data_IF_142546855898
#
_entry.id   IF_142546855898
#
_cell.length_a   1.000
_cell.length_b   1.000
_cell.length_c   1.000
_cell.angle_alpha   90.00
_cell.angle_beta   90.00
_cell.angle_gamma   90.00
#
_symmetry.space_group_name_H-M   'P 1'
#
loop_
_entity.id
_entity.type
_entity.pdbx_description
1 polymer ?
#
# COMPACT_ATOMS: atom_id res chain seq x y z
N UNK A 1 -11.27 -0.87 3.69
CA UNK A 1 -10.74 -1.45 4.84
C UNK A 1 -9.26 -2.93 4.62
N UNK A 2 -7.96 -2.13 4.49
CA UNK A 2 -7.18 -2.85 4.48
C UNK A 2 -6.70 -4.08 4.87
N UNK A 3 -6.74 -5.06 4.04
CA UNK A 3 -6.72 -6.15 4.18
C UNK A 3 -5.70 -6.87 4.58
N UNK A 4 -4.82 -6.62 5.83
CA UNK A 4 -3.64 -7.22 6.30
C UNK A 4 -3.12 -8.31 5.25
N UNK A 5 -4.36 -9.37 5.38
CA UNK A 5 -3.80 -10.98 4.86
C UNK A 5 -3.02 -11.02 3.91
N UNK A 6 -3.54 -9.79 2.54
CA UNK A 6 -2.75 -9.90 1.43
C UNK A 6 -1.25 -9.11 1.63
N UNK A 7 -1.04 -8.54 2.40
CA UNK A 7 0.27 -8.10 2.95
C UNK A 7 1.09 -9.30 3.11
N UNK A 8 0.80 -10.05 4.35
CA UNK A 8 1.29 -11.30 4.14
C UNK A 8 1.97 -12.10 3.16
N UNK A 9 1.38 -12.65 2.69
CA UNK A 9 0.66 -12.75 1.00
C UNK A 9 2.47 -12.33 0.26
N UNK A 10 2.44 -11.43 0.04
CA UNK A 10 3.60 -10.44 -0.53
C UNK A 10 4.61 -10.66 0.02
N UNK A 11 4.93 -11.05 1.65
CA UNK A 11 6.68 -10.65 2.56
C UNK A 11 7.09 -11.97 1.42
N UNK A 12 7.31 -12.80 1.71
CA UNK A 12 7.74 -14.19 1.16
C UNK A 12 8.11 -14.35 -0.28
N UNK A 13 7.75 -13.44 -1.47
CA UNK A 13 8.45 -12.41 -2.37
C UNK A 13 9.49 -11.50 -2.51
N UNK A 14 9.38 -10.99 -1.24
CA UNK A 14 9.88 -9.44 -1.25
C UNK A 14 11.60 -10.10 -1.05
N UNK A 15 11.30 -10.99 0.10
CA UNK A 15 12.47 -11.26 1.07
C UNK A 15 13.38 -11.94 0.42
N UNK A 16 12.49 -12.93 -0.94
CA UNK A 16 12.96 -13.88 -2.13
C UNK A 16 13.98 -13.00 -3.02
N UNK A 17 13.45 -12.15 -2.83
CA UNK A 17 13.99 -11.06 -3.89
C UNK A 17 14.97 -10.52 -3.04
N UNK A 18 15.52 -9.78 -2.19
CA UNK A 18 16.29 -9.29 -1.02
C UNK A 18 17.18 -10.62 -0.97
N UNK A 19 17.03 -11.48 -0.81
CA UNK A 19 17.62 -13.03 -0.23
C UNK A 19 18.94 -12.97 -1.57
N UNK A 20 18.66 -12.97 -2.90
CA UNK A 20 18.66 -13.00 -4.29
C UNK A 20 19.82 -12.15 -4.58
N UNK A 21 19.34 -10.87 -4.21
CA UNK A 21 20.01 -9.53 -4.90
C UNK A 21 21.03 -9.70 -3.57
N UNK A 22 21.13 -10.21 -2.41
CA UNK A 22 22.58 -9.87 -1.84
C UNK A 22 23.52 -10.95 -1.82
N UNK A 23 22.80 -12.51 -2.15
CA UNK A 23 23.21 -13.59 -2.04
C UNK A 23 23.92 -13.81 -1.27
N UNK A 24 22.82 -13.91 -0.35
CA UNK A 24 22.59 -14.38 1.24
C UNK A 24 21.80 -13.53 2.30
N UNK A 25 21.91 -13.90 3.56
CA UNK A 25 20.76 -13.11 4.37
C UNK A 25 20.64 -11.63 4.77
N UNK A 26 19.90 -10.75 4.23
CA UNK A 26 20.09 -9.34 4.09
C UNK A 26 19.96 -8.66 5.74
N UNK A 27 20.33 -9.55 6.65
CA UNK A 27 19.96 -8.63 8.14
C UNK A 27 18.30 -8.37 8.48
N UNK A 28 18.47 -8.44 9.39
CA UNK A 28 17.22 -7.87 9.74
C UNK A 28 16.86 -6.32 9.85
N UNK A 29 17.86 -5.17 9.90
CA UNK A 29 17.31 -3.50 9.67
C UNK A 29 17.18 -3.63 7.97
N UNK A 30 17.73 -4.91 6.93
CA UNK A 30 17.21 -4.49 5.48
C UNK A 30 15.67 -4.96 5.23
N UNK A 31 15.51 -6.22 6.12
CA UNK A 31 14.20 -6.97 6.08
C UNK A 31 13.05 -5.89 6.69
N UNK A 32 13.75 -4.77 8.17
CA UNK A 32 12.51 -3.85 8.10
C UNK A 32 11.92 -3.33 7.51
N UNK A 33 13.09 -2.32 6.51
CA UNK A 33 12.72 -1.27 5.66
C UNK A 33 12.18 -2.32 4.73
N UNK A 34 12.28 -3.05 3.97
CA UNK A 34 11.72 -3.72 2.78
C UNK A 34 10.33 -4.10 3.11
N UNK A 35 9.87 -4.52 4.48
CA UNK A 35 8.15 -4.68 5.16
C UNK A 35 7.88 -3.08 5.12
N UNK A 36 8.54 -2.47 5.92
CA UNK A 36 7.89 -0.75 5.67
C UNK A 36 7.65 -0.28 4.15
N UNK A 37 8.57 -0.29 3.48
CA UNK A 37 8.16 -0.01 1.74
C UNK A 37 7.21 -0.93 1.31
N UNK A 38 7.03 -2.35 1.45
CA UNK A 38 6.10 -2.57 0.87
C UNK A 38 4.25 -2.35 1.48
N UNK A 39 4.31 -2.03 3.02
CA UNK A 39 3.11 -1.64 3.34
C UNK A 39 2.66 -0.26 2.95
N UNK A 40 3.88 0.82 2.69
CA UNK A 40 3.67 1.83 2.21
C UNK A 40 3.19 2.03 0.68
N UNK A 41 3.77 1.42 0.12
CA UNK A 41 3.76 1.29 -1.55
C UNK A 41 2.15 0.28 -1.64
N UNK A 42 1.44 -0.48 -1.24
CA UNK A 42 0.03 -1.11 -1.03
C UNK A 42 -1.17 -0.10 -0.69
N UNK A 43 -0.52 0.68 0.75
CA UNK A 43 -1.53 1.66 0.96
C UNK A 43 -2.02 2.91 0.11
N UNK A 44 -0.86 3.28 -0.23
CA UNK A 44 -0.68 4.38 -1.44
C UNK A 44 -1.46 3.85 -2.58
N UNK A 45 -1.35 2.59 -3.08
CA UNK A 45 -1.81 1.64 -4.27
C UNK A 45 -3.00 2.00 -3.81
N UNK A 46 -3.47 1.32 -2.79
CA UNK A 46 -5.46 0.90 -2.35
C UNK A 46 -5.77 2.45 -2.30
N UNK A 47 -4.75 3.74 -2.04
CA UNK A 47 -5.81 5.04 -1.78
C UNK A 47 -6.08 5.42 -3.35
N UNK A 48 -5.33 5.14 -3.86
CA UNK A 48 -5.12 5.99 -5.50
C UNK A 48 -6.16 5.26 -5.88
N UNK A 49 -6.26 3.71 -5.82
CA UNK A 49 -7.13 3.07 -6.51
C UNK A 49 -8.91 3.63 -6.39
N UNK A 50 -8.65 3.31 -5.36
CA UNK A 50 -9.68 3.93 -4.71
C UNK A 50 -10.32 5.43 -4.76
N UNK A 51 -9.53 6.36 -5.53
CA UNK A 51 -9.77 7.64 -6.06
C UNK A 51 -9.92 7.70 -7.64
N UNK A 52 -9.12 6.92 -7.84
CA UNK A 52 -9.10 6.50 -9.70
C UNK A 52 -10.93 6.05 -9.78
N UNK A 53 -11.33 4.72 -8.67
CA UNK A 53 -12.35 4.22 -9.49
C UNK A 53 -13.73 4.79 -8.82
N UNK A 54 -13.54 5.92 -7.96
CA UNK A 54 -14.75 6.68 -7.10
C UNK A 54 -15.59 6.56 -8.35
N UNK A 55 -15.72 7.21 -9.41
CA UNK A 55 -16.19 7.11 -10.41
C UNK A 55 -17.66 6.19 -11.26
N UNK A 56 -16.20 5.57 -11.16
CA UNK A 56 -17.08 3.59 -11.83
C UNK A 56 -17.63 3.00 -10.40
N UNK A 57 -17.22 3.24 -9.28
CA UNK A 57 -18.06 2.45 -8.40
C UNK A 57 -19.39 3.22 -7.82
N UNK A 58 -19.64 4.63 -8.13
CA UNK A 58 -20.69 5.28 -7.92
C UNK A 58 -22.03 4.52 -8.57
N UNK A 59 -21.45 4.15 -9.69
CA UNK A 59 -22.49 4.11 -10.45
C UNK A 59 -22.53 2.39 -10.50
N UNK A 60 -21.33 1.19 -9.84
CA UNK A 60 -22.06 -0.12 -9.67
C UNK A 60 -22.74 -0.02 -7.72
N UNK A 61 -23.60 -1.01 -8.42
CA UNK A 61 -24.52 -1.10 -7.00
C UNK A 61 -23.52 -2.18 -6.16
N UNK A 62 -22.89 -3.31 -6.32
CA UNK A 62 -21.91 -3.80 -5.80
C UNK A 62 -20.86 -2.69 -5.09
N UNK A 63 -20.87 -1.67 -4.89
CA UNK A 63 -19.56 -1.34 -4.88
C UNK A 63 -20.16 0.63 -4.36
N UNK A 64 -21.31 0.44 -3.95
CA UNK A 64 -22.06 1.92 -3.82
C UNK A 64 -22.09 1.91 -2.14
N UNK A 65 -22.20 0.88 -1.37
CA UNK A 65 -21.86 0.81 0.14
C UNK A 65 -19.91 1.10 0.31
N UNK A 66 -19.47 1.82 -0.25
CA UNK A 66 -18.04 2.26 0.23
C UNK A 66 -18.12 3.01 0.78
N UNK A 67 -17.65 3.56 2.12
CA UNK A 67 -17.04 4.91 2.47
C UNK A 67 -16.95 6.21 2.15
N UNK A 68 -16.02 5.74 0.85
CA UNK A 68 -15.57 7.17 0.12
C UNK A 68 -16.79 7.22 -0.94
N UNK A 69 -17.68 6.23 -1.47
CA UNK A 69 -18.96 6.41 -2.39
C UNK A 69 -20.18 6.97 -2.13
N UNK A 70 -20.17 6.38 -0.49
CA UNK A 70 -21.52 6.64 0.48
C UNK A 70 -20.84 8.52 1.35
N UNK A 71 -19.91 9.02 1.35
CA UNK A 71 -19.29 10.37 1.28
C UNK A 71 -19.10 10.48 2.68
N UNK A 72 -19.04 9.37 3.56
CA UNK A 72 -18.73 9.23 4.92
C UNK A 72 -17.27 9.71 5.09
N UNK A 73 -16.54 9.58 4.40
CA UNK A 73 -14.88 9.60 4.17
C UNK A 73 -15.08 10.68 3.22
N UNK A 74 -14.47 12.40 3.67
CA UNK A 74 -13.97 13.07 2.26
C UNK A 74 -13.07 12.70 1.55
N UNK A 75 -13.10 13.46 0.16
CA UNK A 75 -11.87 12.57 -0.38
C UNK A 75 -10.54 12.92 -0.67
N UNK A 76 -10.42 14.13 0.49
CA UNK A 76 -8.99 14.43 0.74
C UNK A 76 -8.26 13.59 1.61
N UNK A 77 -9.22 13.34 2.25
CA UNK A 77 -8.21 11.79 3.06
C UNK A 77 -7.78 10.64 2.23
N UNK A 78 -8.37 10.15 1.68
CA UNK A 78 -7.14 8.77 0.97
C UNK A 78 -5.93 9.64 0.23
N UNK A 79 -6.29 10.79 -0.49
CA UNK A 79 -5.48 11.75 -1.24
C UNK A 79 -4.21 12.00 -0.46
N UNK A 80 -4.67 12.69 0.89
CA UNK A 80 -3.10 13.20 1.91
C UNK A 80 -2.63 11.47 2.13
N UNK A 81 -3.15 10.76 2.37
CA UNK A 81 -2.88 8.99 2.62
C UNK A 81 -1.89 8.56 1.87
N UNK A 82 -2.33 8.43 0.43
CA UNK A 82 -1.66 8.81 -0.66
C UNK A 82 -0.26 9.21 -0.96
N UNK A 83 -0.40 10.36 -0.42
CA UNK A 83 0.53 11.06 -0.50
C UNK A 83 1.55 11.00 0.54
N UNK A 84 0.83 10.85 1.78
CA UNK A 84 2.45 10.61 3.26
C UNK A 84 2.75 9.29 3.19
N UNK A 85 1.81 8.20 2.31
CA UNK A 85 2.59 6.83 2.16
C UNK A 85 3.72 6.79 1.15
N UNK A 86 3.20 7.68 0.01
CA UNK A 86 4.30 7.77 -1.39
C UNK A 86 5.51 8.34 -0.70
N UNK A 87 5.64 9.08 -0.20
CA UNK A 87 6.80 10.13 0.47
C UNK A 87 7.42 8.82 1.62
N UNK A 88 6.51 8.29 2.46
CA UNK A 88 7.53 7.18 3.25
C UNK A 88 7.50 6.24 2.90
N UNK A 89 7.41 5.51 1.32
CA UNK A 89 7.90 4.74 0.62
C UNK A 89 9.09 5.19 0.29
N UNK A 90 8.96 6.34 -0.67
CA UNK A 90 10.91 6.72 -1.05
C UNK A 90 11.52 7.38 0.25
N UNK A 91 11.27 7.18 1.35
CA UNK A 91 12.58 7.49 2.47
C UNK A 91 12.45 6.25 2.74
N UNK A 92 11.69 4.88 3.28
CA UNK A 92 12.17 3.63 3.27
C UNK A 92 13.19 3.19 2.31
N UNK A 93 12.82 3.28 0.63
CA UNK A 93 13.17 3.14 -0.31
C UNK A 93 15.24 3.77 -0.35
N UNK A 94 14.62 4.70 0.04
CA UNK A 94 16.34 5.29 0.15
C UNK A 94 17.07 5.03 1.21
N UNK A 95 16.67 4.75 2.32
CA UNK A 95 17.48 3.98 3.72
C UNK A 95 17.16 2.08 3.47
N UNK A 96 16.76 1.70 2.51
CA UNK A 96 17.44 0.30 1.71
C UNK A 96 18.72 0.12 1.64
#
# INVERSE_FOLDING_TARGET
>A
MIQFQHTILALPFVLAGAWLAMQGFPGFRIVFYIVMAAVFARTAGMCVNRLADLEIDRHNPRTSGRPLVSGEIPLWVPKIVAVICLLMFCLTAFML
#
